data_IF_023460945808
#
_entry.id   IF_023460945808
#
_cell.length_a   1.000
_cell.length_b   1.000
_cell.length_c   1.000
_cell.angle_alpha   90.00
_cell.angle_beta   90.00
_cell.angle_gamma   90.00
#
_symmetry.space_group_name_H-M   'P 1'
#
loop_
_entity.id
_entity.type
_entity.pdbx_description
1 polymer ?
#
# COMPACT_ATOMS: atom_id res chain seq x y z
N UNK A 1 2.86 -3.86 7.92
CA UNK A 1 2.68 -4.92 6.58
C UNK A 1 4.05 -5.02 6.08
N UNK A 2 5.15 -3.83 5.63
CA UNK A 2 6.10 -4.15 4.91
C UNK A 2 7.47 -3.92 5.70
N UNK A 3 7.15 -3.93 7.27
CA UNK A 3 8.81 -4.04 8.31
C UNK A 3 8.66 -2.49 8.40
N UNK A 4 9.99 -2.41 9.40
CA UNK A 4 10.42 -1.20 10.20
C UNK A 4 11.22 -0.04 9.37
N UNK A 5 11.58 -0.48 8.13
CA UNK A 5 12.16 0.55 7.31
C UNK A 5 11.61 1.02 6.55
N UNK A 6 11.20 2.34 6.52
CA UNK A 6 10.64 3.73 5.01
C UNK A 6 10.53 2.09 4.12
N UNK A 7 9.65 2.34 3.47
CA UNK A 7 9.25 2.26 2.20
C UNK A 7 9.12 3.64 0.76
N UNK A 8 9.75 3.05 -0.11
CA UNK A 8 9.84 4.39 -1.63
C UNK A 8 8.58 4.07 -1.62
N UNK A 9 7.48 5.42 -1.75
CA UNK A 9 6.31 5.20 -1.88
C UNK A 9 6.32 6.80 -3.23
N UNK A 10 6.60 6.17 -4.89
CA UNK A 10 6.13 6.89 -5.97
C UNK A 10 4.79 7.34 -6.07
N UNK A 11 4.50 8.62 -6.16
CA UNK A 11 3.12 9.01 -6.85
C UNK A 11 3.18 9.82 -8.25
N UNK A 12 2.44 9.61 -8.91
CA UNK A 12 2.14 10.05 -10.27
C UNK A 12 0.51 10.17 -10.65
N UNK A 13 0.31 11.30 -10.25
CA UNK A 13 -1.03 11.77 -10.13
C UNK A 13 -1.99 10.90 -9.24
N UNK A 14 -1.37 10.62 -8.17
CA UNK A 14 -1.96 9.43 -7.75
C UNK A 14 -3.67 10.04 -7.28
N UNK A 15 -4.71 8.68 -6.62
CA UNK A 15 -5.57 9.36 -6.09
C UNK A 15 -5.41 9.28 -4.58
N UNK A 16 -6.31 9.88 -4.01
CA UNK A 16 -5.70 9.40 -2.58
C UNK A 16 -7.42 8.20 -2.36
N UNK A 17 -7.52 7.87 -0.83
CA UNK A 17 -7.88 6.85 -0.25
C UNK A 17 -9.19 8.23 0.77
N UNK A 18 -9.99 8.53 0.12
CA UNK A 18 -10.92 9.21 0.64
C UNK A 18 -11.60 8.93 2.01
N UNK A 19 -12.08 7.65 1.94
CA UNK A 19 -12.45 6.67 2.83
C UNK A 19 -11.79 5.30 2.59
N UNK A 20 -12.08 4.70 4.04
CA UNK A 20 -12.05 3.21 4.12
C UNK A 20 -13.31 2.12 4.71
N UNK A 21 -13.76 1.32 3.75
CA UNK A 21 -15.10 0.50 4.14
C UNK A 21 -14.95 -0.24 5.46
N UNK A 22 -15.87 -0.88 5.70
CA UNK A 22 -15.80 -2.28 6.43
C UNK A 22 -15.07 -3.39 6.54
N UNK A 23 -14.22 -3.85 7.08
CA UNK A 23 -12.98 -4.69 6.81
C UNK A 23 -12.04 -4.23 5.86
N UNK A 24 -11.77 -3.33 5.81
CA UNK A 24 -10.66 -2.40 4.74
C UNK A 24 -9.41 -2.07 6.02
N UNK A 25 -8.66 -2.97 5.88
CA UNK A 25 -7.25 -2.53 6.46
C UNK A 25 -6.22 -1.65 5.85
N UNK A 26 -6.12 -0.19 6.79
CA UNK A 26 -5.23 0.88 6.06
C UNK A 26 -4.18 0.29 6.59
N UNK A 27 -2.86 -0.17 5.63
CA UNK A 27 -1.75 -0.91 6.21
C UNK A 27 -0.40 0.71 5.95
N UNK A 28 -0.68 1.71 5.06
CA UNK A 28 0.02 2.96 5.12
C UNK A 28 -1.03 3.95 5.20
N UNK A 29 -0.28 5.43 5.29
CA UNK A 29 -1.03 6.19 5.23
C UNK A 29 -0.20 7.43 4.88
N UNK A 30 -0.49 8.23 4.19
CA UNK A 30 0.72 9.48 3.68
C UNK A 30 -0.20 10.95 4.37
N UNK A 31 -0.10 11.51 4.96
CA UNK A 31 -0.67 13.32 5.03
C UNK A 31 -2.10 13.02 5.91
N UNK A 32 -2.63 12.08 6.29
CA UNK A 32 -3.97 11.37 7.03
C UNK A 32 -4.16 10.59 6.23
N UNK A 33 -4.47 10.59 4.25
CA UNK A 33 -4.75 9.98 3.64
C UNK A 33 -4.42 8.30 3.68
N UNK A 34 -5.23 7.63 3.51
CA UNK A 34 -4.62 5.59 3.04
C UNK A 34 -3.91 5.89 2.03
N UNK A 35 -2.66 5.27 1.65
CA UNK A 35 -2.01 5.40 0.38
C UNK A 35 -1.64 3.12 0.47
N UNK A 36 -1.99 2.36 1.14
CA UNK A 36 -2.15 1.12 0.93
C UNK A 36 -2.76 0.11 1.64
N UNK A 37 -3.58 -0.04 0.95
CA UNK A 37 -5.15 -0.90 2.00
C UNK A 37 -4.84 -2.56 1.66
N UNK A 38 -5.43 -3.46 2.39
CA UNK A 38 -6.08 -4.50 1.95
C UNK A 38 -7.46 -4.97 2.69
N UNK A 39 -7.96 -5.81 1.99
CA UNK A 39 -9.47 -5.98 2.30
C UNK A 39 -9.21 -7.93 1.80
N UNK A 40 -9.41 -8.51 2.73
CA UNK A 40 -9.38 -10.01 2.86
C UNK A 40 -7.85 -10.60 2.09
N UNK A 41 -7.96 -10.78 0.36
CA UNK A 41 -7.20 -11.62 -0.53
C UNK A 41 -6.61 -10.46 -1.56
N UNK A 42 -6.79 -9.16 -1.42
CA UNK A 42 -7.13 -8.24 -2.01
C UNK A 42 -6.36 -6.97 -1.59
N UNK A 43 -5.07 -6.63 -2.34
CA UNK A 43 -4.37 -5.27 -1.85
C UNK A 43 -4.74 -4.01 -3.07
N UNK A 44 -4.50 -2.75 -2.68
CA UNK A 44 -4.36 -1.99 -3.63
C UNK A 44 -3.30 -0.79 -3.17
N UNK A 45 -2.10 -0.21 -3.42
CA UNK A 45 -1.55 1.37 -3.17
C UNK A 45 -2.02 1.79 -4.05
N UNK A 46 -1.83 3.11 -4.04
CA UNK A 46 -1.99 4.59 -4.92
C UNK A 46 -0.71 5.15 -5.05
N UNK A 47 0.16 4.70 -4.79
CA UNK A 47 1.48 4.72 -5.76
C UNK A 47 2.01 3.60 -6.58
N UNK A 48 3.31 3.84 -7.08
CA UNK A 48 3.91 2.50 -7.90
C UNK A 48 5.04 2.12 -7.37
N UNK A 49 5.15 1.19 -6.47
CA UNK A 49 5.66 0.04 -5.95
C UNK A 49 7.02 -0.37 -6.87
N UNK A 50 6.50 -0.75 -8.32
CA UNK A 50 7.52 -1.32 -9.21
C UNK A 50 8.27 -0.01 -9.72
N UNK A 51 8.32 0.67 -9.49
CA UNK A 51 8.74 2.19 -9.92
C UNK A 51 10.17 2.11 -8.90
N UNK A 52 10.64 1.41 -8.01
CA UNK A 52 11.62 1.14 -7.29
C UNK A 52 12.45 0.03 -7.08
N UNK A 53 13.47 0.06 -6.72
CA UNK A 53 14.36 -1.46 -6.17
C UNK A 53 14.08 -2.15 -4.82
N UNK A 54 12.73 -1.57 -4.50
CA UNK A 54 11.92 -2.79 -2.95
C UNK A 54 11.13 -3.36 -3.57
N UNK A 55 11.82 -4.68 -3.46
CA UNK A 55 10.38 -5.58 -3.47
C UNK A 55 9.62 -6.42 -2.71
N UNK A 56 9.59 -5.44 -0.96
CA UNK A 56 9.35 -5.65 -0.16
C UNK A 56 7.71 -6.11 -0.25
N UNK A 57 6.88 -4.70 -1.23
CA UNK A 57 5.29 -5.22 -1.08
C UNK A 57 5.10 -6.27 -2.40
N UNK A 58 6.16 -6.38 -3.17
CA UNK A 58 5.43 -7.72 -3.85
C UNK A 58 5.42 -9.04 -3.31
N UNK A 59 7.02 -8.90 -2.52
CA UNK A 59 7.00 -10.33 -1.74
C UNK A 59 6.00 -10.52 -0.56
N UNK A 60 5.53 -9.04 0.04
CA UNK A 60 4.09 -9.04 1.17
C UNK A 60 2.98 -9.51 0.24
N UNK A 61 2.63 -9.20 -1.00
CA UNK A 61 1.91 -9.74 -1.99
C UNK A 61 1.64 -11.43 -2.03
N UNK A 62 2.78 -11.91 -2.71
CA UNK A 62 3.03 -13.72 -2.86
C UNK A 62 3.07 -14.17 -1.35
N UNK A 63 3.13 -13.51 -0.12
CA UNK A 63 2.85 -14.53 0.89
C UNK A 63 1.57 -14.09 1.09
N UNK A 64 0.39 -13.59 0.60
CA UNK A 64 -0.88 -13.57 0.88
C UNK A 64 -1.32 -15.02 0.41
N UNK A 65 -0.85 -15.40 -0.60
CA UNK A 65 -0.96 -16.87 -0.88
C UNK A 65 -1.09 -18.15 -0.39
#
# INVERSE_FOLDING_TARGET
ALGKTPFPAVFIRAPWIERAGPGVEVLASRDGHGVFVRQDNVIASSFHPELTHDDRLHAYFLQMI
#
